data_IF_435701835470
#
_entry.id   IF_435701835470
#
_cell.length_a   1.000
_cell.length_b   1.000
_cell.length_c   1.000
_cell.angle_alpha   90.00
_cell.angle_beta   90.00
_cell.angle_gamma   90.00
#
_symmetry.space_group_name_H-M   'P 1'
#
loop_
_entity.id
_entity.type
_entity.pdbx_description
1 polymer ?
#
# COMPACT_ATOMS: atom_id res chain seq x y z
N UNK A 1 -3.89 6.64 -30.34
CA UNK A 1 -3.79 5.23 -29.70
C UNK A 1 -5.49 5.39 -29.19
N UNK A 2 -6.45 4.69 -29.35
CA UNK A 2 -8.13 4.93 -28.37
C UNK A 2 -7.77 4.35 -27.23
N UNK A 3 -8.01 5.42 -26.59
CA UNK A 3 -8.06 5.39 -25.04
C UNK A 3 -8.62 4.65 -24.04
N UNK A 4 -9.71 3.37 -25.15
CA UNK A 4 -11.12 2.75 -25.31
C UNK A 4 -10.51 1.34 -24.76
N UNK A 5 -9.22 0.57 -24.19
CA UNK A 5 -9.37 -0.47 -24.15
C UNK A 5 -10.33 -0.91 -22.40
N UNK A 6 -10.91 -1.72 -22.46
CA UNK A 6 -11.59 -1.82 -21.28
C UNK A 6 -10.26 -2.04 -19.78
N UNK A 7 -10.71 -1.22 -19.65
CA UNK A 7 -9.26 -1.14 -18.67
C UNK A 7 -9.53 -2.29 -17.63
N UNK A 8 -8.98 -3.38 -17.42
CA UNK A 8 -8.70 -3.96 -16.38
C UNK A 8 -8.04 -4.04 -15.15
N UNK A 9 -8.18 -3.91 -13.78
CA UNK A 9 -8.35 -3.64 -12.49
C UNK A 9 -6.96 -4.73 -12.05
N UNK A 10 -6.22 -4.93 -11.49
CA UNK A 10 -5.34 -5.75 -11.11
C UNK A 10 -5.10 -5.62 -9.15
N UNK A 11 -4.91 -6.31 -9.16
CA UNK A 11 -4.55 -7.46 -7.50
C UNK A 11 -3.01 -6.93 -7.51
N UNK A 12 -2.20 -6.22 -7.12
CA UNK A 12 -1.15 -6.24 -7.43
C UNK A 12 -0.61 -6.40 -5.30
N UNK A 13 1.09 -7.27 -5.26
CA UNK A 13 1.25 -7.41 -4.27
C UNK A 13 3.04 -7.19 -4.48
N UNK A 14 3.37 -6.21 -3.75
CA UNK A 14 4.83 -6.08 -3.73
C UNK A 14 5.44 -6.53 -2.26
N UNK A 15 5.96 -7.90 -2.20
CA UNK A 15 6.61 -8.11 -0.91
C UNK A 15 7.90 -8.80 -1.02
N UNK A 16 8.70 -9.49 0.47
CA UNK A 16 10.20 -10.14 0.23
C UNK A 16 10.80 -8.62 1.11
N UNK A 17 12.16 -9.12 1.81
CA UNK A 17 12.57 -8.58 2.47
C UNK A 17 13.32 -7.37 2.15
N UNK A 18 13.80 -7.38 0.81
CA UNK A 18 14.47 -6.39 0.49
C UNK A 18 13.85 -4.63 -0.05
N UNK A 19 14.58 -3.85 0.17
CA UNK A 19 14.26 -2.41 0.21
C UNK A 19 13.68 -2.49 -1.47
N UNK A 20 12.52 -1.95 -1.40
CA UNK A 20 11.62 -1.70 -2.47
C UNK A 20 10.55 -1.46 -2.96
N UNK A 21 9.73 -2.19 -2.66
CA UNK A 21 8.11 -2.36 -2.15
C UNK A 21 7.51 -1.39 -2.32
N UNK A 22 7.69 -0.35 -1.18
CA UNK A 22 6.92 1.41 -1.40
C UNK A 22 7.46 1.84 -2.11
N UNK A 23 8.45 1.76 -2.29
CA UNK A 23 9.01 2.89 -3.79
C UNK A 23 8.04 2.73 -5.10
N UNK A 24 8.52 1.18 -5.43
CA UNK A 24 7.82 1.17 -6.39
C UNK A 24 6.57 1.08 -6.65
N UNK A 25 5.13 0.62 -5.34
CA UNK A 25 4.10 1.27 -5.50
C UNK A 25 3.77 3.00 -5.69
N UNK A 26 4.95 3.39 -4.88
CA UNK A 26 4.87 5.33 -5.11
C UNK A 26 5.09 5.56 -6.65
N UNK A 27 6.46 5.25 -7.49
CA UNK A 27 6.42 4.80 -8.90
C UNK A 27 5.15 5.12 -9.54
N UNK A 28 4.23 3.30 -9.16
CA UNK A 28 2.89 3.58 -9.66
C UNK A 28 2.13 4.41 -9.34
N UNK A 29 1.81 5.23 -8.54
CA UNK A 29 0.99 6.42 -8.26
C UNK A 29 1.90 7.51 -9.20
N UNK A 30 3.09 7.58 -9.32
CA UNK A 30 3.19 8.82 -10.06
C UNK A 30 3.21 8.74 -11.42
N UNK A 31 3.62 7.31 -12.10
CA UNK A 31 2.69 6.81 -12.98
C UNK A 31 0.85 7.14 -13.47
N UNK A 32 0.23 7.12 -12.85
CA UNK A 32 -1.03 6.48 -12.86
C UNK A 32 -1.64 8.04 -13.00
N UNK A 33 -1.10 9.23 -12.03
CA UNK A 33 -0.86 10.43 -11.96
C UNK A 33 -0.51 11.35 -13.49
N UNK A 34 0.24 10.79 -13.88
CA UNK A 34 1.01 11.29 -15.30
C UNK A 34 0.08 10.92 -16.29
N UNK A 35 -0.99 10.23 -16.31
CA UNK A 35 -2.12 9.74 -16.92
C UNK A 35 -2.99 9.98 -16.45
N UNK A 36 -3.13 11.33 -15.58
CA UNK A 36 -4.50 11.75 -15.75
C UNK A 36 -5.53 11.17 -14.68
N UNK A 37 -5.06 10.02 -13.83
CA UNK A 37 -5.53 8.98 -13.03
C UNK A 37 -5.85 9.65 -11.81
N UNK A 38 -7.02 8.76 -11.20
CA UNK A 38 -7.02 9.41 -9.19
C UNK A 38 -6.34 7.83 -8.79
N UNK A 39 -5.49 8.38 -7.77
CA UNK A 39 -5.03 7.72 -6.77
C UNK A 39 -5.09 7.92 -5.65
N UNK A 40 -5.29 6.99 -4.65
CA UNK A 40 -5.29 6.87 -3.12
C UNK A 40 -4.30 6.21 -2.43
N UNK A 41 -3.74 6.49 -1.64
CA UNK A 41 -2.82 6.07 -0.62
C UNK A 41 -2.68 6.01 0.41
N UNK A 42 -3.27 4.53 1.20
CA UNK A 42 -3.01 4.82 2.43
C UNK A 42 -2.10 4.25 3.27
N UNK A 43 -1.47 4.74 4.04
CA UNK A 43 -0.16 4.16 4.52
C UNK A 43 -0.66 3.79 6.02
N UNK A 44 -0.19 2.02 6.53
CA UNK A 44 -0.41 1.90 7.84
C UNK A 44 1.23 1.83 8.11
N UNK A 45 1.42 1.63 9.46
CA UNK A 45 2.47 1.59 10.43
C UNK A 45 3.61 2.09 10.19
N UNK A 46 3.92 3.54 9.91
CA UNK A 46 4.64 4.40 9.43
C UNK A 46 5.95 4.70 10.89
N UNK A 47 5.11 4.53 12.02
CA UNK A 47 6.27 5.11 13.00
C UNK A 47 6.67 6.61 12.98
N UNK A 48 5.50 7.32 12.97
CA UNK A 48 5.95 8.54 12.78
C UNK A 48 7.25 9.20 11.62
N UNK A 49 7.19 8.38 10.87
CA UNK A 49 8.52 8.40 9.76
C UNK A 49 7.93 9.56 8.60
N UNK A 50 8.00 10.36 8.60
CA UNK A 50 7.97 11.26 7.05
C UNK A 50 8.77 11.03 6.19
N UNK A 51 8.09 10.69 5.17
CA UNK A 51 8.87 10.29 3.39
C UNK A 51 8.88 11.31 2.49
N UNK A 52 9.79 11.64 1.71
CA UNK A 52 9.97 12.86 1.05
C UNK A 52 8.58 12.29 -0.06
N UNK A 53 8.25 11.49 -0.43
CA UNK A 53 7.43 10.41 -1.11
C UNK A 53 5.89 11.27 -0.95
N UNK A 54 5.50 11.18 1.01
CA UNK A 54 4.22 11.91 1.58
C UNK A 54 4.55 13.70 0.62
N UNK A 55 5.53 14.13 1.20
CA UNK A 55 5.62 15.87 1.22
C UNK A 55 4.88 15.98 -0.67
N UNK A 56 5.63 15.25 -1.48
CA UNK A 56 5.66 15.72 -3.10
C UNK A 56 3.70 15.00 -3.34
N UNK A 57 3.65 13.85 -3.21
CA UNK A 57 2.55 13.13 -3.75
C UNK A 57 1.23 13.73 -2.94
N UNK A 58 1.08 14.35 -1.31
CA UNK A 58 -0.13 14.97 -1.19
C UNK A 58 -0.30 16.48 -1.72
N UNK A 59 0.73 16.94 -2.77
CA UNK A 59 0.69 17.88 -3.30
C UNK A 59 -0.01 17.82 -4.88
N UNK A 60 -0.32 17.15 -5.13
CA UNK A 60 -0.21 16.73 -6.67
C UNK A 60 -1.91 16.57 -6.61
N UNK A 61 -2.27 16.77 -7.87
CA UNK A 61 -3.72 16.87 -8.50
C UNK A 61 -3.96 15.50 -8.48
N UNK A 62 -4.88 15.18 -8.35
CA UNK A 62 -5.55 13.76 -8.29
C UNK A 62 -5.00 12.74 -7.40
N UNK A 63 -4.12 12.79 -6.07
CA UNK A 63 -3.65 12.11 -5.32
C UNK A 63 -4.58 12.65 -3.92
N UNK A 64 -5.10 10.99 -3.39
CA UNK A 64 -5.50 11.38 -1.93
C UNK A 64 -4.45 10.42 -1.18
N UNK A 65 -3.97 11.38 -0.04
CA UNK A 65 -2.63 10.03 0.50
C UNK A 65 -3.93 10.15 2.13
N UNK A 66 -3.26 9.38 3.18
CA UNK A 66 -4.01 8.83 4.23
C UNK A 66 -3.02 8.48 4.78
N UNK A 67 -2.88 8.66 5.93
CA UNK A 67 -1.28 8.14 6.71
C UNK A 67 -2.38 7.79 7.93
N UNK A 68 -2.04 6.58 8.15
CA UNK A 68 -2.92 5.64 9.57
C UNK A 68 -1.96 5.97 10.97
N UNK A 69 -2.09 7.37 11.54
CA UNK A 69 -1.00 7.14 12.65
C UNK A 69 -1.67 8.07 13.38
N UNK A 70 -1.97 7.72 14.21
CA UNK A 70 -2.36 8.24 15.69
C UNK A 70 -1.82 8.17 16.90
N UNK A 71 -0.42 7.60 16.74
CA UNK A 71 0.46 7.44 17.87
C UNK A 71 1.68 7.32 16.66
N UNK A 72 3.20 8.23 16.73
CA UNK A 72 4.32 7.48 16.13
C UNK A 72 5.08 6.68 16.59
N UNK A 73 4.37 5.27 16.59
CA UNK A 73 4.84 3.89 17.26
C UNK A 73 5.08 2.83 16.29
N UNK A 74 5.43 2.28 16.18
CA UNK A 74 5.63 0.88 15.69
C UNK A 74 4.39 -0.22 15.96
N UNK A 75 4.25 -1.12 15.10
CA UNK A 75 3.40 -2.13 15.19
C UNK A 75 3.57 -2.81 16.14
N UNK A 76 4.89 -3.19 17.03
CA UNK A 76 5.50 -3.67 17.54
C UNK A 76 5.53 -3.17 19.24
N UNK A 77 4.90 -1.97 19.17
CA UNK A 77 5.13 -0.84 20.26
C UNK A 77 3.60 -0.72 20.86
N UNK A 78 2.71 -0.87 19.95
CA UNK A 78 1.09 -0.87 20.31
C UNK A 78 0.74 -1.60 20.64
N UNK A 79 -0.89 -1.76 20.92
CA UNK A 79 -1.80 -2.71 21.49
C UNK A 79 -2.47 -3.58 20.22
N UNK A 80 -2.55 -5.02 20.36
CA UNK A 80 -3.05 -5.39 19.30
C UNK A 80 -4.70 -4.97 19.06
N UNK A 81 -5.57 -4.29 19.78
CA UNK A 81 -6.44 -3.31 19.90
C UNK A 81 -6.42 -2.09 18.90
N UNK A 82 -5.44 -1.59 19.34
CA UNK A 82 -5.21 -0.10 18.29
C UNK A 82 -4.17 -0.56 16.74
N UNK A 83 -4.08 -1.56 17.14
CA UNK A 83 -3.00 -2.30 15.53
C UNK A 83 -4.85 -3.08 14.54
N UNK A 84 -5.25 -3.37 15.57
CA UNK A 84 -6.18 -4.06 14.86
C UNK A 84 -7.40 -2.91 14.18
N UNK A 85 -7.60 -2.06 14.94
CA UNK A 85 -8.78 -0.56 14.44
C UNK A 85 -7.96 0.11 13.59
N UNK A 86 -6.47 0.34 13.30
CA UNK A 86 -5.91 0.50 12.28
C UNK A 86 -6.17 -0.36 11.08
N UNK A 87 -5.79 -1.28 10.93
CA UNK A 87 -6.15 -2.61 10.23
C UNK A 87 -7.80 -2.37 9.26
N UNK A 88 -8.81 -2.07 10.65
CA UNK A 88 -10.10 -1.86 10.12
C UNK A 88 -10.51 -0.41 9.59
N UNK A 89 -10.22 0.45 9.45
CA UNK A 89 -10.15 1.95 9.39
C UNK A 89 -9.47 1.96 8.06
N UNK A 90 -8.13 1.28 7.54
CA UNK A 90 -8.12 1.42 6.40
C UNK A 90 -8.76 0.05 5.12
N UNK A 91 -9.38 -0.97 5.77
CA UNK A 91 -10.35 -1.48 5.42
C UNK A 91 -11.45 -0.81 4.86
N UNK A 92 -12.04 0.34 5.93
CA UNK A 92 -13.11 1.14 5.53
C UNK A 92 -12.80 2.34 4.72
N UNK A 93 -11.84 2.78 4.62
CA UNK A 93 -11.19 3.53 3.34
C UNK A 93 -10.59 3.19 1.69
N UNK A 94 -10.67 1.69 1.97
CA UNK A 94 -10.68 0.83 0.94
C UNK A 94 -11.81 0.82 0.03
N UNK A 95 -13.20 0.32 1.18
CA UNK A 95 -14.44 -0.06 0.92
C UNK A 95 -14.69 1.90 0.45
N UNK A 96 -14.93 2.30 0.85
CA UNK A 96 -15.72 4.05 0.88
C UNK A 96 -15.09 4.37 -0.71
N UNK A 97 -13.40 3.71 -1.15
CA UNK A 97 -12.75 4.07 -2.49
C UNK A 97 -13.71 3.60 -3.85
N UNK A 98 -13.77 2.09 -3.10
CA UNK A 98 -14.91 1.10 -3.88
C UNK A 98 -16.06 1.86 -4.32
N UNK A 99 -16.76 1.99 -3.19
CA UNK A 99 -18.17 3.04 -3.78
C UNK A 99 -18.18 4.33 -4.59
N UNK A 100 -17.31 5.25 -3.65
CA UNK A 100 -16.93 6.25 -4.66
C UNK A 100 -16.47 5.47 -5.87
N UNK A 101 -16.05 5.14 -6.40
CA UNK A 101 -15.45 4.90 -7.95
C UNK A 101 -14.78 6.16 -9.10
N UNK A 102 -14.02 6.61 -7.81
CA UNK A 102 -13.54 7.63 -8.44
C UNK A 102 -12.00 7.18 -8.43
N UNK A 103 -11.69 6.25 -7.95
CA UNK A 103 -9.59 6.13 -7.86
C UNK A 103 -9.28 4.90 -8.84
N UNK A 104 -8.83 5.07 -9.56
CA UNK A 104 -8.23 3.82 -11.06
C UNK A 104 -6.84 3.20 -10.28
N UNK A 105 -6.35 3.72 -9.06
CA UNK A 105 -5.27 3.25 -8.33
C UNK A 105 -5.45 3.70 -7.03
N UNK A 106 -5.64 2.09 -6.36
CA UNK A 106 -5.89 2.59 -4.36
C UNK A 106 -4.43 1.66 -3.92
N UNK A 107 -3.70 2.41 -3.35
CA UNK A 107 -2.32 1.61 -2.42
C UNK A 107 -2.22 1.69 -1.03
N UNK A 108 -2.66 0.60 -0.61
CA UNK A 108 -2.51 -0.49 0.87
C UNK A 108 -0.87 -0.16 0.85
N UNK A 109 -0.38 0.46 1.60
CA UNK A 109 1.40 0.22 2.14
C UNK A 109 1.50 -0.03 3.18
N UNK A 110 2.00 -1.10 3.42
CA UNK A 110 2.41 -1.66 4.44
C UNK A 110 1.45 -2.46 5.04
N UNK A 111 -0.14 -2.69 4.48
CA UNK A 111 -1.25 -3.60 5.24
C UNK A 111 -0.59 -5.05 4.97
N UNK A 112 0.26 -5.62 4.09
CA UNK A 112 1.27 -7.34 4.43
C UNK A 112 1.54 -7.21 5.93
N UNK A 113 2.13 -6.06 6.29
CA UNK A 113 2.35 -6.47 7.88
C UNK A 113 2.01 -6.68 8.76
N UNK A 114 0.34 -6.11 8.55
CA UNK A 114 -0.54 -6.53 9.61
C UNK A 114 -1.35 -7.23 9.61
N UNK A 115 -1.50 -7.91 7.93
CA UNK A 115 -2.11 -9.20 7.66
C UNK A 115 -1.27 -10.39 8.31
N UNK A 116 0.23 -10.23 7.65
CA UNK A 116 1.17 -10.80 8.47
C UNK A 116 0.87 -11.44 10.21
N UNK A 117 0.56 -10.53 11.24
CA UNK A 117 0.35 -10.86 12.59
C UNK A 117 -0.73 -10.66 12.57
N UNK A 118 -2.38 -10.86 11.57
CA UNK A 118 -3.56 -11.19 12.44
C UNK A 118 -4.46 -10.48 12.36
N UNK A 119 -3.92 -8.84 12.17
CA UNK A 119 -4.75 -7.90 12.25
C UNK A 119 -5.86 -7.60 11.78
N UNK A 120 -5.88 -8.02 10.39
CA UNK A 120 -6.88 -7.52 9.15
C UNK A 120 -7.52 -8.85 9.17
N UNK A 121 -8.65 -8.84 9.54
CA UNK A 121 -9.95 -9.80 8.72
C UNK A 121 -9.57 -10.27 7.16
N UNK A 122 -8.85 -11.21 6.95
CA UNK A 122 -8.72 -11.33 5.80
C UNK A 122 -10.03 -11.73 4.83
N UNK A 123 -11.14 -12.27 5.07
CA UNK A 123 -12.73 -12.58 4.66
C UNK A 123 -12.77 -11.28 4.21
N UNK A 124 -12.80 -10.39 5.05
CA UNK A 124 -13.37 -9.04 4.62
C UNK A 124 -12.57 -8.48 3.46
N UNK A 125 -11.05 -8.55 3.48
CA UNK A 125 -10.33 -7.89 2.44
C UNK A 125 -10.51 -8.56 1.14
N UNK A 126 -10.37 -10.10 1.22
CA UNK A 126 -10.83 -10.67 0.14
C UNK A 126 -12.66 -10.09 -0.48
N UNK A 127 -13.51 -10.11 0.33
CA UNK A 127 -14.83 -9.55 0.16
C UNK A 127 -14.31 -7.90 -1.02
N UNK A 128 -13.71 -7.45 -0.25
CA UNK A 128 -13.77 -5.26 -0.96
C UNK A 128 -13.11 -6.22 -2.51
N UNK A 129 -11.72 -7.01 -2.07
CA UNK A 129 -11.25 -6.89 -3.57
C UNK A 129 -11.81 -7.40 -4.52
N UNK A 130 -12.94 -8.54 -4.27
CA UNK A 130 -13.79 -8.85 -5.64
C UNK A 130 -14.83 -8.23 -5.55
N UNK A 131 -15.24 -7.12 -4.84
CA UNK A 131 -16.17 -6.54 -5.40
C UNK A 131 -15.93 -4.74 -5.95
N UNK A 132 -14.28 -4.90 -6.00
CA UNK A 132 -14.04 -3.16 -6.91
C UNK A 132 -14.44 -3.36 -7.93
N UNK A 133 -14.76 -1.91 -8.68
CA UNK A 133 -14.81 -1.88 -9.96
C UNK A 133 -14.07 -2.43 -10.59
N UNK A 134 -14.28 -3.24 -12.04
CA UNK A 134 -12.86 -4.05 -12.60
C UNK A 134 -12.12 -3.01 -13.22
N UNK A 135 -11.72 -1.80 -12.87
CA UNK A 135 -11.01 -0.85 -13.67
C UNK A 135 -10.55 -0.79 -12.47
N UNK A 136 -10.83 -1.00 -11.05
CA UNK A 136 -9.92 -0.53 -10.30
C UNK A 136 -8.37 -1.36 -10.14
N UNK A 137 -7.47 -0.86 -9.77
CA UNK A 137 -6.23 -1.29 -9.17
C UNK A 137 -5.58 -1.54 -7.77
N UNK A 138 -5.29 -2.84 -7.07
CA UNK A 138 -5.31 -2.45 -5.82
C UNK A 138 -3.79 -2.55 -5.55
N UNK A 139 -2.72 -2.34 -4.99
CA UNK A 139 -1.78 -2.40 -4.33
C UNK A 139 -1.58 -3.14 -3.02
N UNK A 140 -1.08 -4.03 -2.65
CA UNK A 140 -0.61 -4.26 -1.47
C UNK A 140 0.94 -4.16 -1.60
N UNK A 141 1.49 -3.32 0.03
CA UNK A 141 2.85 -3.78 0.02
C UNK A 141 3.48 -3.70 1.26
N UNK A 142 4.27 -4.24 1.27
CA UNK A 142 5.45 -4.77 3.18
C UNK A 142 5.49 -6.43 3.01
N UNK A 143 6.25 -6.53 4.44
CA UNK A 143 6.49 -7.82 4.14
C UNK A 143 5.42 -8.70 4.51
N UNK A 144 6.00 -10.21 4.20
CA UNK A 144 4.82 -10.72 4.22
C UNK A 144 3.58 -11.02 3.52
N UNK A 145 2.44 -11.71 4.16
CA UNK A 145 1.92 -11.35 3.77
C UNK A 145 0.40 -12.57 3.91
N UNK A 146 -0.82 -12.53 3.74
CA UNK A 146 -1.61 -13.66 3.89
C UNK A 146 -1.68 -14.83 2.55
N UNK A 147 -1.95 -15.89 3.16
CA UNK A 147 -1.48 -16.89 1.57
C UNK A 147 -3.28 -16.65 0.57
N UNK A 148 -4.00 -16.43 1.47
CA UNK A 148 -5.23 -16.17 0.63
C UNK A 148 -5.43 -15.24 -0.03
N UNK A 149 -4.60 -13.93 0.66
CA UNK A 149 -4.86 -12.74 -0.57
C UNK A 149 -3.46 -13.12 -1.85
N UNK A 150 -2.30 -13.92 -1.45
CA UNK A 150 -1.43 -14.19 -2.58
C UNK A 150 -1.97 -15.01 -3.45
N UNK A 151 -3.44 -15.87 -2.92
CA UNK A 151 -4.08 -16.44 -4.11
C UNK A 151 -5.06 -15.89 -5.34
N UNK A 152 -5.74 -15.30 -4.92
CA UNK A 152 -6.29 -13.90 -6.15
C UNK A 152 -5.32 -12.76 -6.43
N UNK A 153 -4.24 -12.70 -5.90
CA UNK A 153 -2.80 -11.74 -7.01
C UNK A 153 -2.96 -12.00 -8.27
N UNK A 154 -3.23 -10.87 -9.20
CA UNK A 154 -3.03 -10.84 -10.74
C UNK A 154 -1.14 -10.80 -10.74
N UNK A 155 -0.57 -10.38 -9.82
CA UNK A 155 0.59 -9.87 -9.76
C UNK A 155 0.95 -9.93 -8.36
N UNK A 156 2.32 -10.80 -8.11
CA UNK A 156 3.43 -10.76 -7.19
C UNK A 156 4.70 -10.46 -7.72
N UNK A 157 5.21 -9.75 -6.49
CA UNK A 157 6.52 -9.31 -7.00
C UNK A 157 7.06 -9.23 -5.63
N UNK A 158 8.27 -10.38 -5.32
CA UNK A 158 9.20 -10.23 -4.47
C UNK A 158 10.40 -9.66 -4.63
N UNK A 159 10.69 -8.77 -3.37
CA UNK A 159 12.11 -8.30 -3.71
C UNK A 159 13.15 -8.93 -2.48
N UNK A 160 14.02 -9.58 -3.23
CA UNK A 160 14.79 -10.82 -2.10
C UNK A 160 15.84 -9.56 -1.83
N UNK A 161 16.50 -9.43 -0.47
CA UNK A 161 17.47 -8.57 -0.48
C UNK A 161 18.84 -9.09 -0.26
N UNK A 162 19.52 -9.14 -1.79
CA UNK A 162 20.44 -9.83 -1.84
C UNK A 162 21.82 -9.05 -1.77
N UNK A 163 21.75 -7.83 -0.96
CA UNK A 163 22.76 -7.14 -0.15
C UNK A 163 22.20 -5.64 0.34
N UNK A 164 22.31 -5.24 1.59
CA UNK A 164 21.59 -4.03 2.53
C UNK A 164 22.81 -2.85 2.70
N UNK A 165 22.84 -1.86 2.26
CA UNK A 165 23.96 -0.86 3.32
C UNK A 165 24.32 -1.00 4.94
N UNK A 166 23.08 -1.36 5.55
CA UNK A 166 22.64 -1.64 7.10
C UNK A 166 23.23 -2.74 7.14
N UNK A 167 23.49 -3.64 6.32
CA UNK A 167 24.44 -4.97 6.87
C UNK A 167 26.15 -4.02 6.86
N UNK A 168 26.00 -3.49 6.22
CA UNK A 168 27.57 -2.61 6.20
C UNK A 168 27.70 -1.76 7.43
N UNK A 169 26.76 -1.13 8.69
CA UNK A 169 26.60 -0.31 9.05
C UNK A 169 26.45 1.12 8.98
N UNK A 170 26.25 1.37 7.39
CA UNK A 170 25.06 2.32 6.81
C UNK A 170 24.11 3.07 7.46
N UNK A 171 23.73 4.00 8.24
CA UNK A 171 22.30 3.99 8.56
C UNK A 171 21.17 4.98 7.44
N UNK A 172 20.44 5.02 7.95
CA UNK A 172 19.28 5.33 6.66
C UNK A 172 19.90 6.95 6.47
N UNK A 173 19.14 7.10 5.10
CA UNK A 173 20.21 8.42 4.74
C UNK A 173 18.75 9.17 4.06
N UNK A 174 18.03 10.14 4.44
CA UNK A 174 17.18 11.09 3.43
C UNK A 174 17.86 11.33 2.32
N UNK A 175 16.22 10.87 1.29
CA UNK A 175 16.10 10.89 -0.17
C UNK A 175 17.05 9.51 -0.61
N UNK A 176 16.68 8.39 0.05
CA UNK A 176 17.32 7.44 -0.15
C UNK A 176 16.17 6.48 0.55
N UNK A 177 16.49 6.44 1.87
CA UNK A 177 15.47 5.43 2.92
C UNK A 177 14.20 6.03 3.36
N UNK A 178 14.27 7.26 3.06
CA UNK A 178 13.17 8.28 3.91
C UNK A 178 13.25 9.88 3.25
#
# INVERSE_FOLDING_TARGET
MSDDVCRHGLVIIYTGNGKGKTTAAMGMAVRAVGWKQKVLIVQFAKGGWRSGEQSVLSALDGVELVTLEEDASWIEERSDEDNTAEAQHGLDLLEQAILDQKFQLVILDEINVLLSKGFVDVSRLLDLLERRPEWMTVVLTGRGGAQEVCSIADLISEVQEIKHPFQAGIPAQKGIDF
#
